data_IF_092973458671
#
_entry.id   IF_092973458671
#
_cell.length_a   1.000
_cell.length_b   1.000
_cell.length_c   1.000
_cell.angle_alpha   90.00
_cell.angle_beta   90.00
_cell.angle_gamma   90.00
#
_symmetry.space_group_name_H-M   'P 1'
#
loop_
_entity.id
_entity.type
_entity.pdbx_description
1 polymer ?
#
# COMPACT_ATOMS: atom_id res chain seq x y z
N UNK A 1 2.45 -28.05 75.52
CA UNK A 1 1.69 -27.78 74.95
C UNK A 1 1.30 -28.36 73.28
N UNK A 2 0.60 -29.16 72.73
CA UNK A 2 1.06 -29.86 71.59
C UNK A 2 1.05 -29.06 70.48
N UNK A 3 2.29 -29.16 69.54
CA UNK A 3 2.17 -28.58 68.24
C UNK A 3 1.42 -28.46 67.45
N UNK A 4 0.79 -27.83 66.72
CA UNK A 4 -0.07 -27.53 65.88
C UNK A 4 0.45 -27.95 63.99
N UNK A 5 -0.18 -29.19 63.58
CA UNK A 5 0.25 -29.48 62.21
C UNK A 5 0.27 -28.18 61.17
N UNK A 6 1.43 -28.03 60.82
CA UNK A 6 1.97 -27.15 59.50
C UNK A 6 0.78 -26.78 57.99
N UNK A 7 0.42 -26.06 57.82
CA UNK A 7 -0.67 -25.77 56.63
C UNK A 7 0.46 -25.92 55.74
N UNK A 8 -0.18 -26.69 54.23
CA UNK A 8 0.74 -26.82 53.35
C UNK A 8 0.63 -25.46 52.78
N UNK A 9 1.98 -25.06 51.68
CA UNK A 9 2.09 -24.05 50.98
C UNK A 9 1.43 -23.97 49.64
N UNK A 10 0.73 -22.99 49.71
CA UNK A 10 -0.49 -22.51 48.91
C UNK A 10 0.25 -23.05 46.86
N UNK A 11 0.32 -23.16 45.97
CA UNK A 11 1.12 -23.39 44.90
C UNK A 11 1.55 -22.01 44.68
N UNK A 12 2.77 -21.67 44.31
CA UNK A 12 3.18 -20.48 43.18
C UNK A 12 2.51 -20.38 42.11
N UNK A 13 2.02 -19.37 41.63
CA UNK A 13 0.91 -19.46 39.75
C UNK A 13 2.70 -19.63 39.12
N UNK A 14 2.48 -20.24 37.91
CA UNK A 14 3.22 -20.47 36.81
C UNK A 14 3.25 -19.03 36.34
N UNK A 15 4.75 -18.75 35.53
CA UNK A 15 4.47 -17.14 35.11
C UNK A 15 3.40 -17.45 33.31
N UNK A 16 2.40 -16.59 33.20
CA UNK A 16 1.29 -16.96 32.40
C UNK A 16 2.58 -16.69 31.07
N UNK A 17 2.64 -16.94 30.43
CA UNK A 17 3.49 -16.77 29.06
C UNK A 17 2.22 -16.28 28.26
N UNK A 18 2.65 -14.58 27.96
CA UNK A 18 1.95 -13.50 27.72
C UNK A 18 2.22 -14.06 26.01
N UNK A 19 1.77 -14.68 25.39
CA UNK A 19 1.38 -15.35 24.48
C UNK A 19 -0.03 -14.58 23.79
N UNK A 20 -0.11 -13.54 23.06
CA UNK A 20 -1.21 -12.61 22.72
C UNK A 20 -1.25 -11.18 23.12
N UNK A 21 0.35 -10.52 22.78
CA UNK A 21 0.40 -9.31 22.49
C UNK A 21 -0.36 -8.26 21.88
N UNK A 22 -1.41 -7.81 22.71
CA UNK A 22 -2.09 -6.83 22.42
C UNK A 22 -1.42 -5.49 21.58
N UNK A 23 -1.13 -5.70 20.50
CA UNK A 23 -0.55 -4.73 19.38
C UNK A 23 -1.28 -2.81 20.14
N UNK A 24 -0.67 -2.91 20.81
CA UNK A 24 -1.47 -1.30 21.34
C UNK A 24 -0.54 -0.54 20.49
N UNK A 25 -1.58 -0.12 19.41
CA UNK A 25 -1.28 1.22 18.54
C UNK A 25 -1.14 2.57 18.93
N UNK A 26 -0.86 3.20 18.53
CA UNK A 26 -0.70 5.06 19.10
C UNK A 26 -2.35 5.23 18.59
N UNK A 27 -2.30 6.39 18.51
CA UNK A 27 -4.13 6.69 18.23
C UNK A 27 -3.70 7.32 16.97
N UNK A 28 -2.88 7.78 15.92
CA UNK A 28 -2.20 8.04 14.96
C UNK A 28 -1.98 6.62 13.98
N UNK A 29 -1.59 5.68 14.44
CA UNK A 29 -1.69 4.07 13.95
C UNK A 29 -3.11 3.54 14.00
N UNK A 30 -4.01 3.87 14.86
CA UNK A 30 -5.17 3.46 14.71
C UNK A 30 -5.88 3.95 13.77
N UNK A 31 -5.92 5.57 13.45
CA UNK A 31 -6.17 6.32 12.74
C UNK A 31 -6.31 6.10 11.50
N UNK A 32 -5.07 6.21 11.04
CA UNK A 32 -4.47 5.57 9.93
C UNK A 32 -5.13 4.15 9.40
N UNK A 33 -4.80 3.00 9.90
CA UNK A 33 -5.79 1.90 9.92
C UNK A 33 -7.07 1.84 9.59
N UNK A 34 -7.78 2.71 10.32
CA UNK A 34 -9.34 2.76 10.14
C UNK A 34 -9.83 3.26 9.19
N UNK A 35 -8.85 4.23 8.55
CA UNK A 35 -8.74 5.15 7.25
C UNK A 35 -8.67 4.40 6.06
N UNK A 36 -7.65 3.85 5.98
CA UNK A 36 -7.34 2.48 5.09
C UNK A 36 -8.05 1.21 4.97
N UNK A 37 -8.58 0.51 6.17
CA UNK A 37 -9.69 -0.22 6.68
C UNK A 37 -11.33 0.14 5.49
N UNK A 38 -11.67 1.29 5.80
CA UNK A 38 -12.49 2.08 5.30
C UNK A 38 -12.47 1.86 3.46
N UNK A 39 -11.40 2.21 3.46
CA UNK A 39 -10.72 2.82 1.86
C UNK A 39 -11.03 0.75 1.13
N UNK A 40 -10.44 0.36 1.94
CA UNK A 40 -10.28 -1.06 1.40
C UNK A 40 -12.10 -1.70 1.28
N UNK A 41 -12.58 -1.45 2.25
CA UNK A 41 -13.94 -1.78 2.22
C UNK A 41 -14.99 -1.49 1.62
N UNK A 42 -14.68 -0.04 0.99
CA UNK A 42 -15.37 0.25 -0.21
C UNK A 42 -14.93 0.12 -1.55
N UNK A 43 -13.44 -0.24 -1.46
CA UNK A 43 -13.02 -1.27 -3.19
C UNK A 43 -13.49 -2.75 -3.16
N UNK A 44 -13.77 -3.35 -1.93
CA UNK A 44 -14.20 -4.30 -2.07
C UNK A 44 -15.75 -4.26 -2.21
N UNK A 45 -16.71 -3.50 -1.66
CA UNK A 45 -17.96 -3.23 -1.90
C UNK A 45 -18.28 -2.78 -3.53
N UNK A 46 -17.37 -2.03 -3.86
CA UNK A 46 -17.20 -1.74 -5.72
C UNK A 46 -17.26 -2.72 -6.54
N UNK A 47 -16.00 -3.98 -6.01
CA UNK A 47 -16.25 -5.21 -6.66
C UNK A 47 -16.78 -6.24 -6.78
N UNK A 48 -17.86 -5.80 -5.71
CA UNK A 48 -18.97 -7.00 -5.34
C UNK A 48 -20.36 -6.33 -5.49
N UNK A 49 -20.52 -4.64 -5.81
CA UNK A 49 -21.87 -4.41 -6.70
C UNK A 49 -21.82 -4.52 -8.13
N UNK A 50 -22.72 -5.47 -8.89
CA UNK A 50 -22.66 -6.09 -9.96
C UNK A 50 -23.00 -4.64 -10.92
N UNK A 51 -23.97 -3.95 -10.04
CA UNK A 51 -24.76 -2.91 -11.13
C UNK A 51 -24.04 -1.46 -11.37
N UNK A 52 -23.21 -1.34 -10.24
CA UNK A 52 -22.12 -0.06 -10.53
C UNK A 52 -20.76 -0.61 -11.63
N UNK A 53 -20.71 -2.00 -11.15
CA UNK A 53 -19.43 -2.53 -12.05
C UNK A 53 -19.66 -2.22 -13.42
N UNK A 54 -20.84 -2.55 -13.91
CA UNK A 54 -21.45 -2.53 -15.27
C UNK A 54 -21.29 -1.22 -16.16
N UNK A 55 -22.22 -0.01 -14.83
CA UNK A 55 -21.87 1.19 -15.36
C UNK A 55 -20.82 1.46 -15.71
N UNK A 56 -19.58 1.22 -15.06
CA UNK A 56 -18.12 1.57 -15.55
C UNK A 56 -18.02 0.58 -16.87
N UNK A 57 -18.43 -0.13 -17.33
CA UNK A 57 -18.10 -1.08 -18.27
C UNK A 57 -16.87 -2.23 -18.21
N UNK A 58 -16.93 -2.72 -16.47
CA UNK A 58 -16.06 -3.34 -15.90
C UNK A 58 -16.59 -4.91 -15.74
N UNK A 59 -16.03 -6.04 -16.36
CA UNK A 59 -15.95 -7.56 -15.68
C UNK A 59 -15.82 -7.68 -14.96
N UNK A 60 -16.27 -8.58 -14.14
CA UNK A 60 -16.39 -9.11 -13.19
C UNK A 60 -14.89 -9.46 -12.31
N UNK A 61 -14.10 -10.51 -13.50
CA UNK A 61 -12.32 -10.81 -13.06
C UNK A 61 -11.81 -9.50 -13.21
N UNK A 62 -11.84 -8.34 -14.27
CA UNK A 62 -11.78 -7.55 -14.24
C UNK A 62 -11.07 -6.48 -13.18
N UNK A 63 -12.46 -6.22 -12.76
CA UNK A 63 -12.63 -5.50 -11.38
C UNK A 63 -11.98 -6.15 -9.69
N UNK A 64 -12.04 -7.84 -10.16
CA UNK A 64 -11.27 -8.37 -8.83
C UNK A 64 -9.96 -8.25 -9.16
N UNK A 65 -9.43 -8.18 -10.37
CA UNK A 65 -7.92 -7.83 -10.47
C UNK A 65 -7.13 -6.66 -9.79
N UNK A 66 -8.42 -5.89 -10.79
CA UNK A 66 -8.40 -4.26 -10.64
C UNK A 66 -7.58 -4.26 -9.08
N UNK A 67 -8.81 -4.37 -7.83
CA UNK A 67 -8.89 -4.09 -6.87
C UNK A 67 -8.33 -4.99 -6.21
N UNK A 68 -7.81 -6.14 -6.62
CA UNK A 68 -6.57 -6.90 -5.70
C UNK A 68 -4.93 -6.08 -5.86
N UNK A 69 -4.81 -5.64 -6.71
CA UNK A 69 -3.78 -5.43 -6.79
C UNK A 69 -3.63 -3.59 -6.44
N UNK A 70 -4.98 -2.69 -6.43
CA UNK A 70 -4.86 -1.37 -5.51
C UNK A 70 -4.14 -1.57 -4.07
N UNK A 71 -5.07 -2.84 -3.39
CA UNK A 71 -4.78 -3.11 -2.11
C UNK A 71 -3.48 -3.56 -2.02
N UNK A 72 -2.63 -4.17 -3.04
CA UNK A 72 -1.50 -5.14 -3.02
C UNK A 72 -0.51 -3.42 -2.76
N UNK A 73 -0.50 -2.28 -3.76
CA UNK A 73 -0.09 -1.58 -4.33
C UNK A 73 -0.22 -0.15 -2.91
N UNK A 74 -0.78 -0.32 -2.28
CA UNK A 74 -1.40 0.47 -1.16
C UNK A 74 -0.27 -0.03 0.23
N UNK A 75 -0.55 -1.30 0.29
CA UNK A 75 0.29 -2.28 1.51
C UNK A 75 1.62 -2.10 1.11
N UNK A 76 2.25 -1.97 -0.29
CA UNK A 76 3.86 -2.59 -0.64
C UNK A 76 4.37 -1.25 -0.49
N UNK A 77 3.37 -0.33 -0.53
CA UNK A 77 3.62 1.86 -0.48
C UNK A 77 3.65 1.82 0.74
N UNK A 78 3.04 1.21 1.62
CA UNK A 78 3.16 1.39 3.61
C UNK A 78 1.99 2.50 3.86
N UNK A 79 1.00 2.65 2.79
CA UNK A 79 0.07 3.83 2.66
C UNK A 79 -0.41 3.89 4.12
N UNK A 80 -0.44 3.11 5.07
CA UNK A 80 -1.14 3.45 6.14
C UNK A 80 -0.14 3.84 7.07
N UNK A 81 1.01 3.43 7.25
CA UNK A 81 2.45 3.88 8.26
C UNK A 81 2.82 5.34 7.93
N UNK A 82 2.52 5.71 6.65
CA UNK A 82 2.74 7.04 5.93
C UNK A 82 1.77 7.92 6.33
N UNK A 83 0.90 7.79 6.57
CA UNK A 83 -0.76 8.47 6.92
C UNK A 83 -0.24 8.67 8.70
N UNK A 84 0.27 7.43 8.94
CA UNK A 84 0.15 7.63 10.82
C UNK A 84 1.58 8.65 11.07
N UNK A 85 2.35 8.49 10.12
CA UNK A 85 3.87 9.35 10.44
C UNK A 85 3.00 11.30 10.36
N UNK A 86 2.43 11.44 9.06
CA UNK A 86 2.38 12.38 9.05
C UNK A 86 0.84 13.03 10.30
N UNK A 87 -0.01 12.10 10.40
CA UNK A 87 -0.84 12.17 11.49
C UNK A 87 -0.04 12.75 13.22
N UNK A 88 0.81 12.04 13.34
CA UNK A 88 1.91 12.47 14.03
C UNK A 88 2.12 13.86 14.23
N UNK A 89 2.68 14.45 12.57
CA UNK A 89 3.34 16.13 12.83
C UNK A 89 2.16 16.85 12.73
N UNK A 90 0.91 16.56 12.82
CA UNK A 90 0.13 17.64 12.57
C UNK A 90 -0.50 17.49 13.63
N UNK A 91 -0.35 16.30 15.04
CA UNK A 91 -1.08 16.35 16.02
C UNK A 91 -0.82 17.00 17.05
N UNK A 92 0.23 18.25 16.96
CA UNK A 92 0.65 19.11 18.18
C UNK A 92 -0.08 19.76 18.87
N UNK A 93 -0.51 19.65 19.36
CA UNK A 93 -1.53 20.72 20.39
C UNK A 93 -2.65 20.44 20.53
N UNK A 94 -3.17 19.74 19.27
CA UNK A 94 -4.45 19.40 19.49
C UNK A 94 -4.84 18.41 20.45
N UNK A 95 -6.13 18.63 21.17
CA UNK A 95 -6.68 17.64 22.21
C UNK A 95 -7.77 16.54 21.68
N UNK A 96 -7.58 15.30 22.07
CA UNK A 96 -8.08 14.00 21.46
C UNK A 96 -9.48 14.60 21.00
N UNK A 97 -10.27 14.71 21.03
CA UNK A 97 -11.62 15.79 20.68
C UNK A 97 -11.65 16.65 19.45
N UNK A 98 -10.43 17.35 19.01
CA UNK A 98 -10.11 18.03 17.73
C UNK A 98 -9.28 17.23 16.44
N UNK A 99 -8.91 16.06 17.28
CA UNK A 99 -7.77 15.62 16.06
C UNK A 99 -8.80 14.95 15.50
N UNK A 100 -9.67 14.08 15.54
CA UNK A 100 -10.87 13.42 13.90
C UNK A 100 -10.97 14.16 13.20
N UNK A 101 -11.26 15.60 12.85
CA UNK A 101 -11.58 16.03 12.04
C UNK A 101 -10.31 16.20 11.09
N UNK A 102 -9.22 16.67 11.48
CA UNK A 102 -7.56 16.51 10.61
C UNK A 102 -7.34 15.09 10.47
N UNK A 103 -7.38 14.20 11.36
CA UNK A 103 -7.08 12.59 11.09
C UNK A 103 -8.14 12.39 9.81
N UNK A 104 -9.58 12.51 9.67
CA UNK A 104 -9.91 12.26 8.10
C UNK A 104 -9.85 12.77 7.01
N UNK A 105 -9.09 14.18 7.25
CA UNK A 105 -8.99 15.11 5.99
C UNK A 105 -7.29 14.10 5.53
N UNK A 106 -6.88 13.98 6.39
CA UNK A 106 -5.06 13.85 5.98
C UNK A 106 -5.03 12.57 5.71
N UNK A 107 -6.12 11.66 6.37
CA UNK A 107 -6.21 9.77 5.56
C UNK A 107 -6.99 9.90 4.12
N UNK A 108 -8.10 11.09 4.16
CA UNK A 108 -8.44 11.27 2.88
C UNK A 108 -7.76 11.79 1.77
N UNK A 109 -6.44 12.52 1.75
CA UNK A 109 -5.58 13.61 1.31
C UNK A 109 -4.61 12.56 1.18
N UNK A 110 -3.93 11.48 1.82
CA UNK A 110 -3.16 10.43 1.52
C UNK A 110 -3.84 9.30 0.45
N UNK A 111 -4.82 8.84 0.55
CA UNK A 111 -5.98 7.66 -0.42
C UNK A 111 -5.96 8.52 -1.59
N UNK A 112 -5.98 9.78 -2.02
CA UNK A 112 -6.43 10.79 -2.95
C UNK A 112 -5.18 10.59 -3.59
N UNK A 113 -3.99 11.48 -2.94
CA UNK A 113 -2.57 11.46 -3.39
C UNK A 113 -2.54 10.21 -3.84
N UNK A 114 -2.26 9.05 -3.51
CA UNK A 114 -2.38 7.55 -3.68
C UNK A 114 -2.80 7.67 -5.22
N UNK A 115 -4.53 7.39 -4.92
CA UNK A 115 -5.26 7.17 -6.40
C UNK A 115 -4.89 7.87 -7.24
N UNK A 116 -4.45 9.05 -7.40
CA UNK A 116 -4.22 10.69 -8.36
C UNK A 116 -2.95 9.88 -9.55
N UNK A 117 -1.98 9.23 -8.77
CA UNK A 117 -0.67 9.16 -8.90
C UNK A 117 -0.14 7.78 -9.07
N UNK A 118 -0.89 6.69 -8.03
CA UNK A 118 -0.22 5.24 -7.80
C UNK A 118 0.64 5.15 -7.26
N UNK A 119 1.10 6.46 -6.44
CA UNK A 119 2.64 6.43 -5.33
C UNK A 119 3.74 6.85 -6.65
N UNK A 120 3.35 7.17 -7.85
CA UNK A 120 4.83 7.72 -8.97
C UNK A 120 5.27 8.88 -8.46
N UNK A 121 4.24 9.59 -7.65
CA UNK A 121 5.10 10.85 -7.56
C UNK A 121 5.80 10.76 -6.37
N UNK A 122 6.60 9.59 -5.80
CA UNK A 122 7.39 9.25 -4.29
C UNK A 122 8.34 9.30 -5.51
N UNK A 123 8.43 8.66 -6.91
CA UNK A 123 9.95 7.68 -7.34
C UNK A 123 10.62 9.62 -8.30
N UNK A 124 12.11 9.49 -8.12
CA UNK A 124 12.46 10.40 -8.57
C UNK A 124 11.93 10.11 -10.60
N UNK A 125 11.90 11.67 -11.35
CA UNK A 125 11.34 11.47 -12.52
C UNK A 125 12.24 10.30 -13.43
N UNK A 126 13.36 10.29 -13.05
CA UNK A 126 14.45 9.17 -14.05
C UNK A 126 13.65 7.73 -13.41
N UNK A 127 13.07 7.41 -12.55
CA UNK A 127 12.59 6.17 -12.62
C UNK A 127 11.24 5.58 -12.62
N UNK A 128 10.24 6.60 -13.06
CA UNK A 128 8.66 6.69 -13.66
C UNK A 128 9.26 6.00 -15.04
N UNK A 129 7.55 5.54 -14.75
CA UNK A 129 7.04 5.06 -16.31
C UNK A 129 7.46 6.47 -17.11
N UNK A 130 8.10 6.51 -18.93
CA UNK A 130 8.30 7.04 -19.97
C UNK A 130 6.93 6.64 -21.06
N UNK A 131 6.50 7.86 -21.27
CA UNK A 131 5.18 8.18 -21.89
C UNK A 131 5.67 8.87 -23.60
N UNK A 132 5.13 8.34 -24.46
CA UNK A 132 5.43 9.12 -25.55
C UNK A 132 4.73 10.64 -26.19
N UNK A 133 4.92 11.67 -26.05
CA UNK A 133 4.16 12.68 -26.50
C UNK A 133 3.80 13.13 -28.21
N UNK A 134 2.74 13.64 -28.53
CA UNK A 134 2.21 13.97 -30.22
C UNK A 134 3.24 14.58 -30.53
N UNK A 135 4.58 15.02 -30.20
CA UNK A 135 5.74 15.34 -30.93
C UNK A 135 6.44 14.06 -31.43
N UNK A 136 6.30 12.96 -30.75
CA UNK A 136 7.18 11.67 -31.03
C UNK A 136 8.40 11.78 -30.14
N UNK A 137 8.49 12.54 -29.14
CA UNK A 137 9.70 12.52 -27.74
C UNK A 137 9.07 11.48 -26.52
N UNK A 138 10.01 11.58 -25.84
CA UNK A 138 9.16 10.67 -24.35
C UNK A 138 9.63 11.89 -23.50
N UNK A 139 8.56 11.62 -22.43
CA UNK A 139 8.94 12.54 -21.12
C UNK A 139 8.77 11.03 -19.72
N UNK A 140 9.49 11.16 -18.55
CA UNK A 140 8.13 10.52 -17.40
C UNK A 140 6.22 10.78 -17.40
N UNK A 141 5.90 9.71 -16.88
CA UNK A 141 4.93 10.09 -16.46
C UNK A 141 4.84 11.38 -14.98
N UNK A 142 3.61 11.85 -14.87
CA UNK A 142 3.41 12.74 -13.79
C UNK A 142 4.76 13.82 -13.72
N UNK A 143 5.14 14.71 -14.99
CA UNK A 143 5.88 15.64 -15.04
C UNK A 143 5.54 17.15 -14.96
N UNK A 144 5.76 17.50 -13.97
CA UNK A 144 5.15 18.99 -13.93
C UNK A 144 5.30 19.75 -15.06
N UNK A 145 4.58 20.70 -15.28
CA UNK A 145 4.83 21.53 -16.74
C UNK A 145 5.12 22.85 -16.15
N UNK A 146 5.97 23.69 -17.09
CA UNK A 146 6.44 24.83 -16.39
C UNK A 146 5.15 25.64 -16.63
N UNK A 147 5.38 26.18 -15.35
CA UNK A 147 4.42 27.59 -15.25
C UNK A 147 4.75 28.56 -16.27
N UNK A 148 3.62 29.39 -16.86
CA UNK A 148 3.44 30.30 -17.18
C UNK A 148 3.42 31.60 -16.83
N UNK A 149 3.78 32.53 -16.53
CA UNK A 149 3.16 33.67 -15.49
C UNK A 149 2.71 34.88 -16.13
N UNK A 150 3.21 34.89 -17.32
CA UNK A 150 2.54 35.63 -18.48
C UNK A 150 2.09 35.20 -19.75
N UNK A 151 1.44 36.13 -20.24
CA UNK A 151 0.74 35.79 -22.03
C UNK A 151 1.68 35.19 -22.97
N UNK A 152 2.67 36.05 -22.98
CA UNK A 152 4.02 35.95 -23.80
C UNK A 152 4.14 34.24 -23.46
N UNK A 153 4.16 33.45 -22.70
CA UNK A 153 4.63 32.56 -22.25
C UNK A 153 3.88 31.19 -22.23
N UNK A 154 2.70 31.58 -22.88
CA UNK A 154 1.47 30.07 -22.82
C UNK A 154 1.87 29.64 -24.46
N UNK A 155 1.48 28.04 -24.73
CA UNK A 155 1.94 27.84 -25.42
C UNK A 155 0.63 27.96 -26.48
N UNK A 156 0.80 27.94 -27.93
CA UNK A 156 0.46 29.09 -29.12
C UNK A 156 -1.42 28.13 -28.94
N UNK A 157 -1.11 26.62 -28.62
CA UNK A 157 -2.71 25.74 -28.80
C UNK A 157 -2.33 24.79 -27.54
N UNK A 158 -3.49 25.14 -26.91
CA UNK A 158 -4.17 24.67 -25.64
C UNK A 158 -3.58 23.14 -25.72
N UNK A 159 -3.26 22.89 -24.17
CA UNK A 159 -2.81 21.25 -24.08
C UNK A 159 -4.10 20.73 -24.12
N UNK A 160 -4.05 19.26 -24.14
CA UNK A 160 -5.02 18.19 -24.40
C UNK A 160 -4.93 17.54 -22.85
N UNK A 161 -4.90 18.51 -21.42
CA UNK A 161 -4.72 17.94 -20.26
C UNK A 161 -5.14 16.22 -19.96
N UNK A 162 -6.30 16.37 -20.47
CA UNK A 162 -7.02 15.15 -20.37
C UNK A 162 -6.46 13.68 -20.77
N UNK A 163 -6.05 13.77 -21.78
CA UNK A 163 -5.38 12.83 -22.65
C UNK A 163 -3.99 12.52 -21.67
N UNK A 164 -3.15 13.78 -21.41
CA UNK A 164 -1.88 13.23 -21.39
C UNK A 164 -1.97 12.61 -19.84
N UNK A 165 -2.95 13.45 -18.91
CA UNK A 165 -4.06 12.99 -17.58
C UNK A 165 -4.06 11.42 -17.55
N UNK A 166 -4.96 11.05 -18.49
CA UNK A 166 -5.34 9.96 -18.49
C UNK A 166 -4.10 8.43 -19.35
N UNK A 167 -3.38 9.25 -19.95
CA UNK A 167 -2.38 8.14 -20.22
C UNK A 167 -1.25 7.83 -19.29
N UNK A 168 -0.71 9.17 -18.61
CA UNK A 168 -0.39 9.29 -17.31
C UNK A 168 -0.53 8.37 -16.62
N UNK A 169 -1.56 8.33 -16.29
CA UNK A 169 -2.36 7.20 -14.72
C UNK A 169 -2.24 5.66 -15.57
N UNK A 170 -2.52 5.43 -16.62
CA UNK A 170 -2.66 3.90 -17.25
C UNK A 170 -0.84 3.64 -17.72
N UNK A 171 0.04 4.09 -17.67
CA UNK A 171 1.34 4.10 -17.61
C UNK A 171 1.76 3.31 -16.09
N UNK A 172 1.26 4.48 -15.23
CA UNK A 172 1.19 4.11 -13.89
C UNK A 172 0.73 3.13 -13.35
N UNK A 173 -0.56 2.58 -13.53
CA UNK A 173 -1.44 1.60 -13.61
C UNK A 173 -0.67 0.27 -13.65
N UNK A 174 0.30 0.04 -15.18
CA UNK A 174 0.91 -0.93 -15.77
C UNK A 174 2.20 -1.21 -14.99
N UNK A 175 2.71 -0.10 -14.42
CA UNK A 175 4.04 -0.35 -14.00
C UNK A 175 3.82 -0.34 -11.90
N UNK A 176 2.69 -0.30 -11.79
CA UNK A 176 2.33 -0.68 -10.56
C UNK A 176 2.02 -2.43 -10.70
N UNK A 177 1.13 -3.10 -11.27
CA UNK A 177 0.89 -3.93 -12.04
C UNK A 177 2.14 -5.14 -11.64
N UNK A 178 3.51 -4.63 -12.76
CA UNK A 178 4.26 -4.81 -13.13
C UNK A 178 5.65 -4.82 -11.80
N UNK A 179 4.87 -3.66 -10.79
CA UNK A 179 5.89 -3.97 -9.27
C UNK A 179 5.31 -5.15 -8.29
N UNK A 180 3.88 -5.10 -8.22
CA UNK A 180 3.21 -6.14 -7.42
C UNK A 180 3.55 -7.62 -7.81
N UNK A 181 3.89 -7.88 -9.15
CA UNK A 181 4.33 -9.15 -9.47
C UNK A 181 5.26 -9.71 -9.08
N UNK A 182 6.01 -8.88 -9.18
CA UNK A 182 7.75 -8.62 -8.98
C UNK A 182 7.72 -9.00 -7.37
N UNK A 183 6.96 -8.13 -6.78
CA UNK A 183 6.71 -8.27 -5.00
C UNK A 183 6.27 -9.79 -4.36
N UNK A 184 5.30 -10.11 -5.53
CA UNK A 184 4.75 -11.72 -5.10
C UNK A 184 5.54 -12.83 -5.03
N UNK A 185 6.47 -13.01 -6.36
CA UNK A 185 7.49 -13.48 -6.39
C UNK A 185 8.51 -13.75 -5.82
N UNK A 186 8.92 -12.58 -5.33
CA UNK A 186 10.28 -12.30 -4.29
C UNK A 186 9.60 -12.37 -2.97
N UNK A 187 8.08 -12.98 -2.48
CA UNK A 187 7.46 -12.85 -1.45
C UNK A 187 7.23 -14.47 -1.10
N UNK A 188 6.82 -14.90 -2.20
CA UNK A 188 6.99 -16.63 -1.61
C UNK A 188 8.09 -17.85 -2.55
N UNK A 189 9.10 -17.03 -2.78
CA UNK A 189 10.56 -17.76 -2.35
C UNK A 189 10.91 -18.26 -0.96
N UNK A 190 10.54 -19.20 -0.19
CA UNK A 190 10.37 -19.73 1.06
C UNK A 190 11.93 -20.33 1.03
N UNK A 191 13.16 -19.31 1.45
CA UNK A 191 14.24 -19.68 1.35
C UNK A 191 14.65 -21.34 1.75
N UNK A 192 13.86 -21.80 2.80
CA UNK A 192 14.04 -23.19 3.19
C UNK A 192 13.51 -23.92 2.87
N UNK A 193 12.52 -23.87 1.49
CA UNK A 193 12.07 -25.18 0.44
C UNK A 193 13.00 -24.56 -0.73
N UNK A 194 13.79 -23.32 -0.80
CA UNK A 194 14.82 -23.53 -2.20
C UNK A 194 15.88 -23.85 -1.82
N UNK A 195 16.46 -24.35 -0.28
CA UNK A 195 17.43 -24.72 0.46
C UNK A 195 17.11 -26.32 0.20
N UNK A 196 16.43 -26.58 0.59
CA UNK A 196 15.56 -28.15 0.32
C UNK A 196 16.07 -28.86 -1.21
N UNK A 197 15.45 -28.05 -2.06
CA UNK A 197 14.94 -28.09 -3.57
C UNK A 197 16.40 -28.58 -3.62
N UNK A 198 17.72 -27.31 -3.38
CA UNK A 198 19.08 -27.38 -3.72
C UNK A 198 19.75 -28.69 -2.94
N UNK A 199 19.40 -29.07 -1.95
CA UNK A 199 19.78 -30.35 -1.24
C UNK A 199 19.28 -31.44 -2.25
N UNK A 200 17.67 -31.56 -2.42
CA UNK A 200 17.68 -32.71 -3.14
C UNK A 200 18.66 -32.91 -4.66
N UNK A 201 18.15 -31.78 -5.53
CA UNK A 201 19.57 -31.17 -6.81
C UNK A 201 20.60 -32.14 -6.22
N UNK A 202 21.09 -31.67 -5.57
CA UNK A 202 23.04 -32.07 -5.18
C UNK A 202 22.68 -33.46 -4.65
N UNK A 203 22.01 -34.21 -3.89
CA UNK A 203 21.71 -35.52 -4.09
C UNK A 203 21.60 -36.46 -5.51
N UNK A 204 20.37 -35.99 -6.22
CA UNK A 204 20.59 -36.64 -7.61
C UNK A 204 21.65 -36.65 -8.56
N UNK A 205 22.28 -35.38 -8.41
CA UNK A 205 23.63 -35.22 -9.39
C UNK A 205 24.66 -36.27 -9.22
N UNK A 206 24.81 -36.05 -7.34
CA UNK A 206 25.60 -37.09 -6.34
C UNK A 206 25.35 -38.29 -6.52
N UNK A 207 24.27 -38.84 -7.44
CA UNK A 207 24.00 -40.17 -7.66
C UNK A 207 24.42 -40.64 -9.66
N UNK A 208 24.25 -39.73 -10.28
CA UNK A 208 24.70 -39.96 -11.45
C UNK A 208 26.17 -40.43 -12.05
N UNK A 209 27.23 -40.41 -10.99
CA UNK A 209 28.52 -40.55 -10.62
C UNK A 209 28.91 -41.36 -9.85
N UNK A 210 28.04 -42.23 -9.91
CA UNK A 210 28.57 -43.63 -8.95
C UNK A 210 28.21 -44.82 -9.88
#
# INVERSE_FOLDING_TARGET
>A
GPQRPGRPARPRPAPATADGGIRTLTLEQFQAETAMEAWIDRLKAFRDDRIRRAAFGLRDNTSADLVTELIHAARRLRLGQKTAEQLEEVNFGLNVEKQAQPAAILGAECINGFVATLGMLELPESQRPQVQTPEGATRPIFTADPASDTVDTLPAQPRNVAEETWSDWVFALDAVFAANAKDGIGGEVNIEQNLALGRILAALQGRETA
#
